data_IF_139435820677
#
_entry.id   IF_139435820677
#
_cell.length_a   1.000
_cell.length_b   1.000
_cell.length_c   1.000
_cell.angle_alpha   90.00
_cell.angle_beta   90.00
_cell.angle_gamma   90.00
#
_symmetry.space_group_name_H-M   'P 1'
#
loop_
_entity.id
_entity.type
_entity.pdbx_description
1 polymer ?
#
# COMPACT_ATOMS: atom_id res chain seq x y z
N UNK A 1 -54.25 12.02 -13.77
CA UNK A 1 -52.80 11.93 -13.61
C UNK A 1 -52.32 12.94 -13.61
N UNK A 2 -50.95 12.32 -12.46
CA UNK A 2 -50.01 13.44 -12.00
C UNK A 2 -49.02 13.82 -12.65
N UNK A 3 -48.72 14.97 -13.92
CA UNK A 3 -47.61 14.85 -14.41
C UNK A 3 -46.61 15.67 -13.82
N UNK A 4 -45.81 14.66 -13.66
CA UNK A 4 -44.37 15.05 -13.24
C UNK A 4 -43.59 16.16 -13.86
N UNK A 5 -43.44 17.07 -13.71
CA UNK A 5 -42.58 18.66 -14.60
C UNK A 5 -41.16 18.20 -14.14
N UNK A 6 -40.31 18.10 -15.01
CA UNK A 6 -39.14 17.71 -15.20
C UNK A 6 -38.30 18.98 -15.02
N UNK A 7 -37.94 19.29 -14.11
CA UNK A 7 -37.33 20.96 -14.49
C UNK A 7 -35.62 20.36 -14.79
N UNK A 8 -35.70 20.92 -16.04
CA UNK A 8 -33.76 20.80 -16.98
C UNK A 8 -33.26 21.75 -16.28
N UNK A 9 -32.09 21.56 -15.28
CA UNK A 9 -31.28 22.28 -14.86
C UNK A 9 -29.72 22.89 -15.67
N UNK A 10 -29.81 24.03 -15.91
CA UNK A 10 -28.92 24.86 -16.63
C UNK A 10 -27.17 24.63 -16.28
N UNK A 11 -26.52 24.65 -17.30
CA UNK A 11 -24.97 24.50 -16.87
C UNK A 11 -24.48 25.71 -15.99
N UNK A 12 -25.35 26.83 -15.87
CA UNK A 12 -24.97 26.85 -14.12
C UNK A 12 -24.60 26.46 -13.01
N UNK A 13 -25.60 25.38 -13.04
CA UNK A 13 -25.14 24.55 -12.21
C UNK A 13 -24.30 23.57 -11.05
N UNK A 14 -23.09 23.30 -12.47
CA UNK A 14 -21.87 22.68 -12.25
C UNK A 14 -20.81 23.25 -11.11
N UNK A 15 -21.09 24.62 -11.34
CA UNK A 15 -19.61 25.64 -10.57
C UNK A 15 -20.26 25.44 -8.89
N UNK A 16 -21.92 25.95 -9.45
CA UNK A 16 -22.47 25.91 -7.61
C UNK A 16 -22.47 24.33 -6.84
N UNK A 17 -22.54 23.34 -7.83
CA UNK A 17 -22.81 22.04 -6.77
C UNK A 17 -20.69 22.12 -6.53
N UNK A 18 -20.15 22.06 -7.48
CA UNK A 18 -18.30 22.03 -6.85
C UNK A 18 -18.47 22.76 -5.70
N UNK A 19 -18.56 23.96 -5.62
CA UNK A 19 -18.99 25.42 -4.64
C UNK A 19 -19.26 24.19 -2.85
N UNK A 20 -20.90 23.94 -3.22
CA UNK A 20 -21.37 23.25 -2.30
C UNK A 20 -20.72 21.86 -1.40
N UNK A 21 -19.89 21.18 -2.53
CA UNK A 21 -19.48 20.06 -2.23
C UNK A 21 -17.78 20.48 -1.66
N UNK A 22 -17.41 21.54 -1.81
CA UNK A 22 -16.15 22.19 -1.15
C UNK A 22 -16.25 22.65 0.47
N UNK A 23 -17.79 23.22 0.45
CA UNK A 23 -18.35 23.55 1.41
C UNK A 23 -18.95 22.39 2.50
N UNK A 24 -19.56 21.35 1.97
CA UNK A 24 -19.57 20.44 2.86
C UNK A 24 -18.52 18.89 2.99
N UNK A 25 -17.76 19.12 2.14
CA UNK A 25 -16.59 17.80 2.90
C UNK A 25 -16.09 18.06 3.85
N UNK A 26 -15.64 17.50 4.92
CA UNK A 26 -14.94 17.84 6.12
C UNK A 26 -13.49 17.66 5.81
N UNK A 27 -12.40 18.27 6.16
CA UNK A 27 -11.22 18.01 6.26
C UNK A 27 -10.80 16.63 6.22
N UNK A 28 -10.95 16.04 7.15
CA UNK A 28 -10.81 14.03 6.96
C UNK A 28 -11.11 13.77 5.92
N UNK A 29 -11.81 13.94 5.09
CA UNK A 29 -12.10 13.43 3.80
C UNK A 29 -11.64 14.02 2.50
N UNK A 30 -11.35 15.25 2.72
CA UNK A 30 -10.60 15.67 1.74
C UNK A 30 -9.20 15.84 1.65
N UNK A 31 -8.92 14.93 1.96
CA UNK A 31 -7.33 14.40 1.50
C UNK A 31 -7.20 13.10 -0.05
N UNK A 32 -5.76 13.54 -0.54
CA UNK A 32 -5.90 12.56 -1.91
C UNK A 32 -5.82 11.33 -1.45
N UNK A 33 -5.48 10.83 -0.87
CA UNK A 33 -5.66 9.31 -0.20
C UNK A 33 -6.26 9.28 0.91
N UNK A 34 -7.18 8.71 1.16
CA UNK A 34 -7.97 7.71 2.94
C UNK A 34 -7.64 6.79 2.99
N UNK A 35 -6.71 6.15 4.15
CA UNK A 35 -6.57 5.07 5.02
C UNK A 35 -7.29 4.96 5.27
N UNK A 36 -8.40 3.46 5.88
CA UNK A 36 -9.13 3.16 6.94
C UNK A 36 -8.35 2.76 8.16
N UNK A 37 -8.95 2.66 8.98
CA UNK A 37 -8.26 1.86 10.34
C UNK A 37 -8.48 0.40 9.90
N UNK A 38 -7.49 -0.80 10.09
CA UNK A 38 -7.64 -1.71 10.41
C UNK A 38 -9.00 -2.46 10.87
N UNK A 39 -9.90 -3.05 10.67
CA UNK A 39 -10.76 -3.21 11.32
C UNK A 39 -11.88 -2.31 10.62
N UNK A 40 -11.65 -1.16 10.49
CA UNK A 40 -13.04 -0.30 10.26
C UNK A 40 -14.25 -0.29 9.77
N UNK A 41 -15.14 -0.43 10.64
CA UNK A 41 -16.69 -1.14 10.37
C UNK A 41 -17.35 -0.50 9.05
N UNK A 42 -16.79 0.64 8.79
CA UNK A 42 -17.76 1.29 7.72
C UNK A 42 -17.07 1.45 6.30
N UNK A 43 -15.80 1.38 6.60
CA UNK A 43 -14.58 2.04 5.27
C UNK A 43 -13.49 1.18 5.23
N UNK A 44 -13.10 0.55 6.14
CA UNK A 44 -12.17 -0.75 6.78
C UNK A 44 -12.71 -2.10 5.98
N UNK A 45 -11.74 -3.52 6.44
CA UNK A 45 -12.40 -4.36 6.09
C UNK A 45 -11.79 -5.15 7.40
N UNK A 46 -12.32 -6.42 8.04
CA UNK A 46 -11.76 -7.13 9.24
C UNK A 46 -10.25 -7.13 8.80
N UNK A 47 -9.75 -7.47 10.11
CA UNK A 47 -8.26 -7.87 10.46
C UNK A 47 -8.06 -9.55 9.05
N UNK A 48 -6.60 -9.72 9.24
CA UNK A 48 -6.51 -10.83 8.61
C UNK A 48 -6.87 -12.03 9.57
N UNK A 49 -6.66 -13.07 9.52
CA UNK A 49 -7.29 -14.08 9.82
C UNK A 49 -5.83 -15.10 10.26
N UNK A 50 -4.90 -14.62 9.85
CA UNK A 50 -3.49 -15.22 10.27
C UNK A 50 -2.84 -14.20 11.97
N UNK A 51 -3.33 -15.24 13.35
CA UNK A 51 -2.92 -14.80 14.50
C UNK A 51 -1.68 -13.88 14.22
N UNK A 52 -1.38 -12.51 14.89
CA UNK A 52 -0.51 -11.96 15.07
C UNK A 52 -0.28 -10.65 13.39
N UNK A 53 -1.24 -11.03 12.35
CA UNK A 53 -1.02 -10.23 11.38
C UNK A 53 -1.94 -8.88 11.34
N UNK A 54 -1.30 -7.73 11.49
CA UNK A 54 -2.08 -6.52 11.57
C UNK A 54 -2.50 -5.99 10.45
N UNK A 55 -2.51 -7.03 9.87
CA UNK A 55 -3.12 -6.24 7.76
C UNK A 55 -5.35 -6.23 7.64
N UNK A 56 -5.33 -5.49 7.02
CA UNK A 56 -6.52 -5.28 6.50
C UNK A 56 -6.73 -6.76 5.47
N UNK A 57 -8.08 -7.29 5.52
CA UNK A 57 -7.99 -8.50 4.67
C UNK A 57 -8.22 -8.19 3.49
N UNK A 58 -8.27 -9.55 2.60
CA UNK A 58 -8.87 -9.48 1.43
C UNK A 58 -10.04 -10.81 0.91
N UNK A 59 -9.20 -11.48 0.57
CA UNK A 59 -10.72 -12.43 0.02
C UNK A 59 -9.90 -13.47 1.21
N UNK A 60 -11.03 -14.32 1.15
CA UNK A 60 -11.43 -15.14 2.50
C UNK A 60 -10.76 -15.64 4.25
N UNK A 61 -10.85 -14.08 4.58
CA UNK A 61 -9.96 -13.10 5.24
C UNK A 61 -8.63 -13.11 5.36
N UNK A 62 -8.07 -13.21 4.26
CA UNK A 62 -6.55 -12.91 4.40
C UNK A 62 -5.96 -11.73 3.64
N UNK A 63 -4.95 -10.68 4.60
CA UNK A 63 -4.40 -10.13 4.08
C UNK A 63 -4.14 -10.10 2.22
N UNK A 64 -3.27 -9.45 1.43
CA UNK A 64 -2.82 -10.02 -0.33
C UNK A 64 -1.56 -10.74 0.50
N UNK A 65 -0.48 -10.69 1.41
CA UNK A 65 0.58 -11.55 1.07
C UNK A 65 0.16 -13.25 1.78
N UNK A 66 -0.25 -13.02 3.11
CA UNK A 66 -1.12 -14.54 3.32
C UNK A 66 -2.14 -14.81 1.94
N UNK A 67 -2.73 -14.28 1.28
CA UNK A 67 -3.35 -14.41 0.00
C UNK A 67 -2.72 -15.18 -0.86
N UNK A 68 -1.51 -15.17 -1.16
CA UNK A 68 -0.73 -15.13 -2.20
C UNK A 68 -0.30 -16.30 -1.67
N UNK A 69 0.84 -16.53 0.12
CA UNK A 69 1.04 -17.60 0.59
C UNK A 69 0.35 -18.94 0.25
N UNK A 70 -1.00 -18.42 0.58
CA UNK A 70 -2.55 -19.50 0.83
C UNK A 70 -2.14 -20.22 -0.51
N UNK A 71 -2.29 -19.33 -1.58
CA UNK A 71 -2.68 -19.98 -2.96
C UNK A 71 -0.78 -20.84 -3.09
N UNK A 72 0.17 -20.52 -3.07
CA UNK A 72 1.39 -21.26 -3.51
C UNK A 72 1.28 -22.53 -2.60
N UNK A 73 0.12 -22.49 -1.59
CA UNK A 73 -0.13 -24.03 -0.08
C UNK A 73 -0.91 -24.71 -0.92
N UNK A 74 -1.36 -24.49 -2.49
CA UNK A 74 -2.41 -25.40 -2.96
C UNK A 74 -4.12 -25.23 -2.43
N UNK A 75 -4.00 -23.91 -1.75
CA UNK A 75 -6.04 -23.38 -1.32
C UNK A 75 -6.45 -24.11 -0.03
N UNK A 76 -5.37 -24.79 0.86
CA UNK A 76 -6.13 -25.67 1.82
C UNK A 76 -7.55 -24.83 2.40
N UNK A 77 -8.09 -25.31 3.53
CA UNK A 77 -9.26 -24.82 3.96
C UNK A 77 -8.39 -23.33 4.93
N UNK A 78 -8.94 -21.86 4.50
CA UNK A 78 -8.34 -21.25 5.00
C UNK A 78 -8.06 -20.78 6.35
N UNK A 79 -9.34 -21.34 7.54
CA UNK A 79 -9.21 -21.22 8.62
C UNK A 79 -7.80 -22.17 9.41
N UNK A 80 -7.31 -23.36 8.86
CA UNK A 80 -6.69 -24.22 9.01
C UNK A 80 -5.50 -23.76 8.89
N UNK A 81 -5.21 -22.95 7.86
CA UNK A 81 -3.73 -22.85 7.22
C UNK A 81 -3.54 -21.75 8.21
N UNK A 82 -4.12 -20.49 7.97
CA UNK A 82 -4.07 -19.60 8.81
C UNK A 82 -3.56 -19.95 10.37
N UNK A 83 -3.87 -21.10 11.41
CA UNK A 83 -3.46 -21.05 11.98
C UNK A 83 -2.08 -21.45 12.46
N UNK A 84 -1.51 -22.20 11.27
CA UNK A 84 0.16 -22.40 11.10
C UNK A 84 0.66 -21.54 10.55
N UNK A 85 0.64 -20.19 9.68
CA UNK A 85 0.36 -19.42 8.87
C UNK A 85 1.58 -18.47 9.78
N UNK A 86 2.84 -18.11 9.65
CA UNK A 86 3.72 -17.48 9.99
C UNK A 86 3.25 -16.00 10.11
N UNK A 87 2.99 -15.16 11.12
CA UNK A 87 2.04 -13.93 10.77
C UNK A 87 3.28 -12.85 9.96
N UNK A 88 4.06 -12.73 9.59
CA UNK A 88 5.48 -12.08 9.14
C UNK A 88 5.12 -12.55 7.61
N UNK A 89 4.78 -11.05 7.26
CA UNK A 89 4.25 -10.91 5.53
C UNK A 89 5.39 -10.12 4.51
N UNK A 90 5.88 -10.74 3.59
CA UNK A 90 6.59 -9.69 2.68
C UNK A 90 5.79 -8.07 2.56
N UNK A 91 7.21 -6.95 2.53
CA UNK A 91 6.80 -5.78 2.67
C UNK A 91 6.68 -5.37 3.90
N UNK A 92 6.48 -6.12 5.31
CA UNK A 92 6.77 -5.56 6.59
C UNK A 92 7.31 -6.76 7.12
N UNK A 93 8.52 -7.49 6.51
CA UNK A 93 9.28 -8.36 6.99
C UNK A 93 10.32 -7.43 7.16
N UNK A 94 11.29 -7.38 7.71
CA UNK A 94 13.05 -6.40 7.89
C UNK A 94 13.21 -7.03 7.01
N UNK A 95 13.65 -6.39 5.81
CA UNK A 95 14.84 -6.20 4.88
C UNK A 95 15.88 -6.66 5.50
N UNK A 96 16.05 -8.12 4.89
CA UNK A 96 17.73 -8.38 5.25
C UNK A 96 19.29 -7.57 5.20
N UNK A 97 19.66 -6.95 6.24
CA UNK A 97 21.01 -6.64 6.26
C UNK A 97 22.37 -7.46 5.59
N UNK A 98 23.04 -7.03 5.29
CA UNK A 98 24.40 -7.61 4.86
C UNK A 98 25.00 -8.69 5.48
N UNK A 99 25.22 -10.28 5.26
CA UNK A 99 25.95 -10.87 6.31
C UNK A 99 27.29 -10.43 7.10
N UNK A 100 28.13 -9.57 6.29
CA UNK A 100 29.25 -9.27 7.30
C UNK A 100 28.73 -8.01 8.36
N UNK A 101 29.75 -8.63 9.32
CA UNK A 101 28.95 -8.08 10.90
C UNK A 101 28.99 -6.39 10.81
N UNK A 102 28.37 -6.26 11.45
CA UNK A 102 28.35 -4.55 11.54
C UNK A 102 28.36 -4.18 10.21
N UNK A 103 27.69 -4.80 9.41
CA UNK A 103 26.80 -3.84 7.73
C UNK A 103 25.51 -3.65 8.05
N UNK A 104 24.73 -2.20 7.76
CA UNK A 104 23.59 -2.47 7.93
C UNK A 104 22.62 -2.40 6.27
N UNK A 105 23.82 -1.98 5.41
CA UNK A 105 23.77 -1.93 4.39
C UNK A 105 22.39 -3.13 4.14
N UNK A 106 21.79 -3.21 2.75
CA UNK A 106 20.91 -4.35 2.65
C UNK A 106 21.15 -5.25 1.37
N UNK A 107 21.02 -6.57 1.62
CA UNK A 107 21.56 -7.65 0.69
C UNK A 107 20.84 -7.22 -1.02
N UNK A 108 21.73 -7.61 -2.02
CA UNK A 108 21.80 -7.90 -3.28
C UNK A 108 22.03 -9.08 -3.78
N UNK A 109 23.44 -9.29 -3.62
CA UNK A 109 24.09 -10.52 -4.21
C UNK A 109 24.46 -11.45 -2.88
N UNK A 110 24.31 -12.95 -2.69
CA UNK A 110 25.59 -13.32 -2.30
C UNK A 110 25.38 -13.07 -0.96
N UNK A 111 23.99 -12.99 -0.03
CA UNK A 111 23.69 -12.15 1.27
C UNK A 111 24.52 -11.00 1.66
N UNK A 112 24.99 -10.53 0.44
CA UNK A 112 26.14 -9.80 1.19
C UNK A 112 25.78 -8.23 0.45
N UNK A 113 25.45 -7.12 0.72
CA UNK A 113 25.33 -5.55 0.27
C UNK A 113 26.47 -5.59 -0.95
N UNK A 114 25.90 -4.36 -2.15
CA UNK A 114 26.29 -3.89 -3.02
C UNK A 114 27.79 -3.73 -3.22
N UNK A 115 28.65 -3.16 -2.26
CA UNK A 115 29.79 -3.06 -1.83
C UNK A 115 30.89 -4.05 -1.73
N UNK A 116 30.44 -4.90 -0.82
CA UNK A 116 30.67 -6.09 0.03
C UNK A 116 31.03 -7.25 -1.08
N UNK A 117 29.66 -7.06 -1.57
CA UNK A 117 29.76 -8.28 -2.79
C UNK A 117 30.62 -8.00 -4.04
N UNK A 118 30.80 -6.60 -4.41
CA UNK A 118 31.93 -6.09 -5.60
C UNK A 118 33.45 -6.70 -5.07
N UNK A 119 34.01 -6.87 -3.76
CA UNK A 119 34.39 -6.56 -3.16
C UNK A 119 35.57 -8.45 -3.11
N UNK A 120 34.27 -8.91 -2.47
CA UNK A 120 34.11 -10.38 -2.70
C UNK A 120 34.51 -11.29 -4.25
N UNK A 121 33.36 -10.44 -5.08
CA UNK A 121 33.79 -11.13 -6.52
C UNK A 121 34.89 -10.87 -6.72
N UNK A 122 35.84 -9.85 -6.46
CA UNK A 122 37.01 -9.29 -6.79
C UNK A 122 38.14 -9.82 -5.93
N UNK A 123 37.98 -10.11 -5.00
CA UNK A 123 38.77 -11.65 -3.96
C UNK A 123 39.16 -12.75 -4.57
N UNK A 124 37.75 -13.07 -5.81
CA UNK A 124 37.97 -14.67 -6.65
C UNK A 124 37.03 -15.27 -5.39
N UNK A 125 36.10 -14.75 -4.71
CA UNK A 125 34.82 -15.75 -4.06
C UNK A 125 35.45 -16.51 -3.23
N UNK A 126 36.61 -15.97 -1.70
CA UNK A 126 37.08 -17.17 -1.17
C UNK A 126 35.58 -17.72 -0.48
N UNK A 127 36.30 -18.55 0.65
CA UNK A 127 35.17 -19.25 1.71
C UNK A 127 34.51 -17.76 2.72
N UNK A 128 33.60 -17.53 2.96
CA UNK A 128 32.96 -16.46 3.79
C UNK A 128 33.54 -15.98 4.66
N UNK A 129 33.81 -18.04 5.64
CA UNK A 129 34.56 -17.63 7.27
C UNK A 129 36.09 -17.39 7.47
N UNK A 130 36.86 -17.29 6.12
CA UNK A 130 38.09 -17.11 6.23
C UNK A 130 38.31 -15.63 5.48
N UNK A 131 37.23 -15.02 4.98
CA UNK A 131 36.85 -13.81 3.84
C UNK A 131 37.09 -12.30 4.97
N UNK A 132 38.52 -11.45 4.94
CA UNK A 132 38.17 -10.48 5.69
C UNK A 132 37.20 -8.84 5.64
N UNK A 133 36.55 -8.88 5.16
CA UNK A 133 35.94 -7.97 4.58
C UNK A 133 36.26 -6.13 4.91
N UNK A 134 36.33 -5.25 3.96
CA UNK A 134 37.09 -3.89 4.57
C UNK A 134 35.55 -3.37 5.33
N UNK A 135 35.97 -2.77 6.46
CA UNK A 135 35.09 -2.21 7.07
C UNK A 135 34.22 -0.77 6.64
N UNK A 136 32.98 -0.84 6.49
CA UNK A 136 31.79 -0.16 6.22
C UNK A 136 31.63 1.61 7.27
N UNK A 137 31.82 2.71 6.64
CA UNK A 137 31.37 3.68 7.69
C UNK A 137 29.76 3.64 8.33
N UNK A 138 29.34 3.48 8.91
CA UNK A 138 28.06 3.54 9.06
C UNK A 138 27.00 5.00 8.44
N UNK A 139 25.71 4.75 8.04
CA UNK A 139 25.36 5.51 7.80
C UNK A 139 24.06 5.75 8.09
N UNK A 140 23.02 6.85 8.05
CA UNK A 140 21.48 7.19 8.10
C UNK A 140 20.89 6.27 7.81
N UNK A 141 19.55 5.29 9.09
CA UNK A 141 18.42 4.58 8.70
C UNK A 141 17.86 5.01 7.73
N UNK A 142 17.08 4.28 6.72
CA UNK A 142 16.20 4.07 5.96
C UNK A 142 15.03 4.96 6.16
N UNK A 143 14.68 6.02 5.92
CA UNK A 143 13.83 7.12 6.02
C UNK A 143 12.44 6.35 6.09
N UNK A 144 11.92 4.99 5.25
CA UNK A 144 10.99 4.14 5.46
C UNK A 144 10.71 3.64 7.12
N UNK A 145 9.22 3.94 7.38
CA UNK A 145 9.05 3.47 9.06
C UNK A 145 9.16 2.38 8.98
N UNK A 146 9.99 1.78 10.00
CA UNK A 146 10.30 0.35 10.29
C UNK A 146 11.43 -0.30 9.57
N UNK A 147 11.83 -0.06 9.00
CA UNK A 147 12.71 0.13 7.90
C UNK A 147 14.62 -0.27 8.78
N UNK A 148 15.09 -0.84 9.13
CA UNK A 148 16.45 -0.80 10.02
C UNK A 148 17.89 -0.87 9.08
N UNK A 149 17.75 -0.61 7.90
CA UNK A 149 18.41 -0.72 7.26
C UNK A 149 19.20 0.43 6.75
N UNK A 150 20.69 0.60 6.62
CA UNK A 150 21.55 1.44 6.05
C UNK A 150 21.05 2.50 5.07
N UNK A 151 20.78 3.72 4.86
CA UNK A 151 20.11 4.61 3.69
C UNK A 151 21.35 4.30 2.67
N UNK A 152 21.20 3.96 1.21
CA UNK A 152 22.00 4.15 0.36
C UNK A 152 21.43 5.24 -0.73
N UNK A 153 22.72 5.99 -1.90
CA UNK A 153 22.15 6.87 -2.42
C UNK A 153 21.72 8.08 -1.84
N UNK A 154 21.60 9.07 -2.36
CA UNK A 154 20.97 10.66 -2.07
C UNK A 154 19.63 10.71 -1.63
N UNK A 155 18.97 9.21 -1.79
CA UNK A 155 17.04 9.40 -1.69
C UNK A 155 16.97 8.95 -0.21
N UNK A 156 18.02 9.43 0.63
CA UNK A 156 17.62 9.17 1.92
C UNK A 156 16.76 7.53 2.73
N UNK A 157 16.82 6.30 1.81
CA UNK A 157 16.49 5.31 2.09
C UNK A 157 17.30 4.26 1.46
N UNK A 158 16.89 2.69 1.57
CA UNK A 158 17.99 1.73 1.33
C UNK A 158 17.67 1.36 0.24
N UNK A 159 18.94 0.73 -0.16
CA UNK A 159 18.45 0.51 -2.21
C UNK A 159 16.86 -0.82 -2.08
N UNK A 160 16.71 -1.43 -1.85
CA UNK A 160 15.43 -2.37 -1.63
C UNK A 160 14.47 -1.32 -2.09
N UNK A 161 14.38 -0.22 -0.76
CA UNK A 161 13.06 0.83 -1.22
C UNK A 161 13.39 1.10 -2.57
N UNK A 162 14.80 1.99 -2.66
CA UNK A 162 15.40 2.82 -4.26
C UNK A 162 14.71 2.29 -5.09
N UNK A 163 15.07 0.32 -5.26
CA UNK A 163 14.88 -0.31 -6.35
C UNK A 163 13.29 -0.09 -6.52
N UNK A 164 12.51 -0.36 -5.52
CA UNK A 164 11.09 -0.04 -5.38
C UNK A 164 10.07 1.20 -5.67
N UNK A 165 10.87 2.22 -5.27
CA UNK A 165 10.77 3.74 -5.75
C UNK A 165 10.98 3.23 -7.41
N UNK A 166 11.64 2.93 -8.09
CA UNK A 166 11.95 3.16 -9.57
C UNK A 166 11.02 2.32 -10.30
N UNK A 167 10.75 1.13 -9.42
CA UNK A 167 9.80 0.50 -10.54
C UNK A 167 8.55 1.42 -10.37
N UNK A 168 8.27 2.19 -9.48
CA UNK A 168 6.93 2.60 -9.06
C UNK A 168 6.70 4.15 -9.65
N UNK A 169 7.81 4.39 -11.09
CA UNK A 169 7.71 5.43 -12.22
C UNK A 169 8.13 6.41 -10.99
N UNK A 170 9.46 6.28 -10.15
CA UNK A 170 9.80 7.32 -9.08
C UNK A 170 9.07 8.78 -8.96
N UNK A 171 7.49 8.42 -8.02
CA UNK A 171 7.50 9.32 -7.52
C UNK A 171 7.70 9.82 -6.78
N UNK A 172 7.25 11.37 -6.07
CA UNK A 172 7.52 12.37 -4.45
C UNK A 172 8.77 11.12 -3.86
N UNK A 173 9.08 11.99 -3.18
CA UNK A 173 10.09 11.11 -1.57
C UNK A 173 8.96 10.58 -0.64
N UNK A 174 8.16 11.32 -0.39
CA UNK A 174 6.96 11.34 0.66
C UNK A 174 5.78 10.94 0.24
N UNK A 175 5.22 11.11 -0.96
CA UNK A 175 4.24 10.18 -1.30
C UNK A 175 4.96 8.50 -1.54
N UNK A 176 6.19 8.02 -1.85
CA UNK A 176 6.82 6.98 -1.51
C UNK A 176 6.45 6.41 -0.22
N UNK A 177 7.14 7.20 0.77
CA UNK A 177 7.05 6.85 2.42
C UNK A 177 6.01 6.64 2.73
N UNK A 178 4.77 7.64 2.31
CA UNK A 178 3.50 7.27 2.79
C UNK A 178 2.70 5.92 2.42
N UNK A 179 3.42 5.82 0.47
CA UNK A 179 2.65 4.30 0.06
C UNK A 179 3.15 3.04 0.99
N UNK A 180 4.75 2.90 1.50
CA UNK A 180 5.32 2.68 2.01
C UNK A 180 4.47 1.98 3.22
N UNK A 181 4.40 2.92 4.30
CA UNK A 181 3.78 2.85 5.45
C UNK A 181 2.07 2.42 5.74
N UNK A 182 1.70 2.29 4.42
CA UNK A 182 -0.08 2.09 4.14
C UNK A 182 0.44 0.60 2.87
N UNK A 183 1.11 0.42 2.54
CA UNK A 183 1.09 -0.59 1.70
C UNK A 183 0.31 -1.93 1.78
N UNK A 184 -0.49 -2.08 1.34
CA UNK A 184 -1.49 -3.64 1.48
C UNK A 184 -2.53 -3.31 2.08
N UNK A 185 -2.68 -2.48 2.97
CA UNK A 185 -3.98 -1.83 3.46
C UNK A 185 -5.40 -1.07 2.46
N UNK A 186 -6.29 -1.18 3.17
CA UNK A 186 -7.45 -0.64 1.95
C UNK A 186 -7.10 1.08 2.13
N UNK A 187 -7.73 1.24 0.93
CA UNK A 187 -7.04 2.96 0.70
C UNK A 187 -8.42 3.54 -0.55
N UNK A 188 -8.31 4.57 -0.50
CA UNK A 188 -9.25 5.13 -1.01
C UNK A 188 -8.38 6.21 -2.12
N UNK A 189 -7.81 6.04 -3.13
CA UNK A 189 -6.64 6.70 -3.75
C UNK A 189 -7.52 7.83 -4.58
N UNK A 190 -7.54 9.20 -4.18
CA UNK A 190 -8.72 10.07 -4.90
C UNK A 190 -8.09 10.63 -6.43
N UNK A 191 -6.32 10.64 -6.02
CA UNK A 191 -5.47 11.67 -7.39
C UNK A 191 -5.63 11.49 -8.50
N UNK A 192 -6.23 10.01 -9.28
CA UNK A 192 -6.57 9.42 -10.30
C UNK A 192 -8.00 10.26 -10.46
N UNK A 193 -8.83 11.16 -10.07
CA UNK A 193 -10.22 11.30 -10.38
C UNK A 193 -9.77 12.77 -10.99
N UNK A 194 -10.89 13.28 -12.02
CA UNK A 194 -11.00 14.66 -12.03
C UNK A 194 -11.11 15.52 -11.00
N UNK A 195 -10.93 16.97 -10.39
CA UNK A 195 -11.01 17.96 -9.34
C UNK A 195 -12.49 17.45 -9.01
N UNK A 196 -13.30 17.99 -9.39
CA UNK A 196 -15.02 17.79 -9.01
C UNK A 196 -15.36 16.19 -8.86
N UNK A 197 -14.91 15.31 -9.15
CA UNK A 197 -15.02 14.27 -9.01
C UNK A 197 -14.52 13.58 -7.81
N UNK A 198 -13.58 14.08 -7.57
CA UNK A 198 -12.94 13.63 -6.17
C UNK A 198 -13.50 14.49 -4.98
N UNK A 199 -14.28 15.60 -5.29
CA UNK A 199 -15.20 15.96 -4.23
C UNK A 199 -16.34 15.52 -3.99
N UNK A 200 -17.26 14.68 -5.43
CA UNK A 200 -17.91 13.98 -5.19
C UNK A 200 -18.21 12.17 -4.85
N UNK A 201 -17.42 11.75 -4.62
CA UNK A 201 -16.78 10.69 -4.38
C UNK A 201 -16.27 10.78 -2.64
N UNK A 202 -15.32 11.60 -2.33
CA UNK A 202 -15.16 11.82 -1.31
C UNK A 202 -16.59 12.86 -0.56
N UNK A 203 -17.46 13.04 -0.69
CA UNK A 203 -19.02 13.44 -0.06
C UNK A 203 -19.60 12.08 -0.14
N UNK A 204 -19.67 11.21 -0.99
CA UNK A 204 -20.01 10.07 -1.08
C UNK A 204 -19.46 9.27 0.42
N UNK A 205 -18.21 9.17 0.42
CA UNK A 205 -17.47 8.30 1.35
C UNK A 205 -17.78 8.95 2.98
N UNK A 206 -17.84 10.46 2.66
CA UNK A 206 -18.46 10.98 4.51
C UNK A 206 -19.97 10.45 4.43
N UNK A 207 -21.08 10.36 3.41
CA UNK A 207 -22.36 9.99 3.87
C UNK A 207 -22.32 8.88 4.43
N UNK A 208 -21.08 7.85 3.79
CA UNK A 208 -20.86 6.75 4.35
C UNK A 208 -20.94 6.36 5.81
N UNK A 209 -20.19 7.27 6.16
CA UNK A 209 -19.60 7.35 7.61
C UNK A 209 -20.84 7.45 8.47
N UNK A 210 -21.26 8.92 8.18
CA UNK A 210 -22.67 9.54 8.49
C UNK A 210 -23.48 8.66 8.75
N UNK A 211 -23.80 7.82 7.82
CA UNK A 211 -24.71 7.49 7.62
C UNK A 211 -24.70 5.47 8.59
N UNK A 212 -23.63 5.68 9.50
CA UNK A 212 -23.08 4.51 10.13
C UNK A 212 -23.06 3.34 9.19
N UNK A 213 -23.04 3.25 7.97
CA UNK A 213 -23.71 1.56 7.07
C UNK A 213 -22.75 1.23 6.89
N UNK A 214 -22.28 -0.36 7.49
CA UNK A 214 -21.67 -1.26 7.33
C UNK A 214 -21.33 -1.70 5.87
N UNK A 215 -20.26 -2.04 5.86
CA UNK A 215 -19.61 -2.87 4.35
C UNK A 215 -20.75 -4.03 4.46
N UNK A 216 -21.64 -4.05 3.16
CA UNK A 216 -22.03 -5.91 3.07
C UNK A 216 -20.75 -6.62 2.91
N UNK A 217 -20.84 -7.63 4.02
CA UNK A 217 -19.82 -8.75 3.95
C UNK A 217 -18.63 -8.67 3.26
N UNK A 218 -17.87 -8.92 3.91
CA UNK A 218 -16.07 -8.50 2.89
C UNK A 218 -15.64 -9.83 1.96
N UNK A 219 -16.27 -9.26 1.11
CA UNK A 219 -16.09 -10.62 0.33
C UNK A 219 -16.75 -10.05 -1.44
N UNK A 220 -17.75 -9.36 -1.80
CA UNK A 220 -18.10 -8.53 -2.57
C UNK A 220 -18.36 -7.00 -2.89
N UNK A 221 -17.45 -6.65 -2.35
CA UNK A 221 -17.60 -5.14 -2.15
C UNK A 221 -15.97 -3.92 -2.28
N UNK A 222 -14.91 -5.30 -2.80
CA UNK A 222 -14.01 -4.84 -2.97
C UNK A 222 -14.11 -4.73 -4.44
N UNK A 223 -14.63 -3.36 -5.23
CA UNK A 223 -14.30 -2.72 -6.83
C UNK A 223 -13.36 -1.69 -6.05
N UNK A 224 -12.02 -2.38 -6.67
CA UNK A 224 -11.08 -1.02 -6.60
C UNK A 224 -12.17 -0.27 -7.46
N UNK A 225 -12.25 1.50 -7.35
CA UNK A 225 -13.06 2.19 -8.00
C UNK A 225 -11.22 2.76 -9.13
N UNK A 226 -11.15 1.80 -10.33
CA UNK A 226 -9.92 2.48 -11.44
C UNK A 226 -10.65 2.87 -12.37
N UNK A 227 -10.85 4.32 -12.30
CA UNK A 227 -11.32 5.46 -12.98
C UNK A 227 -10.10 5.25 -14.12
N UNK A 228 -10.53 4.41 -14.95
CA UNK A 228 -9.81 5.16 -16.64
C UNK A 228 -9.78 6.27 -16.98
N UNK A 229 -8.94 7.06 -16.88
CA UNK A 229 -8.81 8.41 -17.38
C UNK A 229 -9.26 8.59 -19.08
N UNK A 230 -9.42 7.43 -19.77
CA UNK A 230 -10.06 7.56 -21.43
C UNK A 230 -11.01 7.52 -21.33
N UNK A 231 -12.41 7.42 -20.64
CA UNK A 231 -13.71 7.33 -21.32
C UNK A 231 -14.80 7.33 -20.51
N UNK A 232 -14.34 8.22 -19.29
CA UNK A 232 -15.64 8.57 -17.97
C UNK A 232 -16.74 7.31 -17.91
N UNK A 233 -15.91 6.00 -18.59
CA UNK A 233 -16.77 4.72 -18.15
C UNK A 233 -16.03 4.58 -16.56
N UNK A 234 -17.37 4.26 -15.41
CA UNK A 234 -16.79 3.03 -14.17
C UNK A 234 -16.95 1.88 -15.58
N UNK A 235 -15.77 1.19 -14.73
CA UNK A 235 -15.58 -0.16 -15.35
C UNK A 235 -14.87 -0.97 -13.99
N UNK A 236 -15.51 -1.99 -13.74
CA UNK A 236 -15.47 -3.02 -12.41
C UNK A 236 -14.15 -4.34 -12.82
N UNK A 237 -12.95 -3.95 -12.54
CA UNK A 237 -11.84 -5.10 -12.81
C UNK A 237 -11.30 -5.86 -11.77
N UNK A 238 -10.88 -7.41 -12.08
CA UNK A 238 -10.75 -7.45 -10.89
C UNK A 238 -9.31 -6.93 -10.40
N UNK A 239 -8.83 -7.41 -9.13
CA UNK A 239 -7.69 -6.39 -9.03
C UNK A 239 -6.36 -7.47 -8.73
N UNK A 240 -5.47 -6.76 -9.29
CA UNK A 240 -4.18 -7.64 -9.55
C UNK A 240 -3.41 -8.00 -8.38
#
# INVERSE_FOLDING_TARGET
MMSTTAVRSTAAGLGGLADRLAAAVRPEFRVEVLVPAVGDPILGTPPCIVAGCVRSSRYNRLCLAHLHRWRQAGRPEPMAWAATADPEVTGYRPLHSCEVTGCQFGQLRYRLCYRHSRQWDAAGRPEMAGWSPPVVTAAAVCAVTGCRLWAELDAGWCRGHHTRWRMRGRPAPEDFIAYCATYGEDRFDFRPLPPRLQLEIQYAVQCRVDAQRPAPYPGRSKRCLTISPASGRVTVGPAA
#
